data_IF_823976718213
#
_entry.id   IF_823976718213
#
_cell.length_a   1.000
_cell.length_b   1.000
_cell.length_c   1.000
_cell.angle_alpha   90.00
_cell.angle_beta   90.00
_cell.angle_gamma   90.00
#
_symmetry.space_group_name_H-M   'P 1'
#
loop_
_entity.id
_entity.type
_entity.pdbx_description
1 polymer ?
#
# COMPACT_ATOMS: atom_id res chain seq x y z
N UNK A 1 4.02 -0.99 -30.04
CA UNK A 1 2.81 -0.48 -29.05
C UNK A 1 3.05 -0.54 -27.52
N UNK A 2 2.85 0.41 -26.54
CA UNK A 2 3.06 -0.02 -25.01
C UNK A 2 1.91 -1.31 -25.17
N UNK A 3 2.55 -2.03 -24.25
CA UNK A 3 2.22 -3.44 -23.36
C UNK A 3 1.15 -3.09 -23.00
N UNK A 4 -0.55 -3.09 -22.50
CA UNK A 4 -1.55 -2.59 -21.86
C UNK A 4 -1.12 -3.41 -20.54
N UNK A 5 -1.10 -2.76 -19.39
CA UNK A 5 -1.26 -2.96 -17.82
C UNK A 5 -2.16 -2.70 -17.62
N UNK A 6 -3.30 -4.01 -17.26
CA UNK A 6 -4.32 -4.36 -16.80
C UNK A 6 -3.84 -4.22 -15.13
N UNK A 7 -4.68 -3.82 -13.94
CA UNK A 7 -4.83 -3.87 -12.79
C UNK A 7 -5.92 -4.70 -12.04
N UNK A 8 -6.63 -5.76 -11.68
CA UNK A 8 -7.90 -5.93 -11.61
C UNK A 8 -7.96 -6.55 -9.95
N UNK A 9 -8.94 -6.06 -9.52
CA UNK A 9 -9.07 -6.42 -7.57
C UNK A 9 -10.56 -7.56 -7.88
N UNK A 10 -9.96 -8.68 -7.09
CA UNK A 10 -10.99 -9.67 -6.74
C UNK A 10 -11.36 -9.51 -5.48
N UNK A 11 -12.84 -10.04 -5.38
CA UNK A 11 -13.59 -9.69 -3.62
C UNK A 11 -14.22 -11.17 -3.69
N UNK A 12 -13.61 -11.85 -2.49
CA UNK A 12 -14.15 -12.92 -1.98
C UNK A 12 -15.20 -12.59 -0.76
N UNK A 13 -16.44 -13.07 -0.42
CA UNK A 13 -16.60 -13.25 1.03
C UNK A 13 -16.60 -14.66 1.68
N UNK A 14 -15.71 -14.28 2.69
CA UNK A 14 -15.23 -15.71 3.90
C UNK A 14 -16.84 -15.77 4.55
N UNK A 15 -17.28 -17.23 3.91
CA UNK A 15 -18.52 -17.36 4.27
C UNK A 15 -18.35 -18.73 6.01
N UNK A 16 -16.75 -18.97 6.25
CA UNK A 16 -16.25 -19.39 7.48
C UNK A 16 -16.47 -18.55 8.65
N UNK A 17 -16.68 -17.73 8.38
CA UNK A 17 -16.55 -16.20 9.88
C UNK A 17 -17.36 -16.35 10.26
N UNK A 18 -18.06 -15.90 11.48
CA UNK A 18 -19.04 -15.80 12.33
C UNK A 18 -19.86 -14.34 11.91
N UNK A 19 -18.36 -13.15 11.85
CA UNK A 19 -18.68 -11.94 10.77
C UNK A 19 -18.38 -12.23 9.94
N UNK A 20 -18.78 -11.50 8.59
CA UNK A 20 -18.44 -11.30 7.24
C UNK A 20 -17.05 -10.93 7.05
N UNK A 21 -16.57 -11.48 6.65
CA UNK A 21 -15.18 -11.17 6.20
C UNK A 21 -15.14 -11.25 4.47
N UNK A 22 -14.45 -10.20 4.13
CA UNK A 22 -14.12 -10.11 2.31
C UNK A 22 -12.54 -10.22 2.76
N UNK A 23 -12.00 -11.16 1.45
CA UNK A 23 -10.71 -11.64 0.81
C UNK A 23 -10.52 -10.68 -0.38
N UNK A 24 -9.47 -9.90 -0.23
CA UNK A 24 -9.40 -9.19 -1.51
C UNK A 24 -8.33 -9.21 -2.50
N UNK A 25 -7.63 -9.82 -3.67
CA UNK A 25 -6.86 -9.82 -4.25
C UNK A 25 -6.33 -9.17 -5.41
N UNK A 26 -4.78 -8.51 -5.56
CA UNK A 26 -4.56 -8.27 -6.45
C UNK A 26 -4.04 -8.36 -7.47
N UNK A 27 -4.33 -8.17 -8.88
CA UNK A 27 -3.33 -8.57 -10.36
C UNK A 27 -2.91 -8.03 -10.79
N UNK A 28 -2.27 -7.98 -11.67
CA UNK A 28 -1.48 -6.96 -12.63
C UNK A 28 -1.01 -8.29 -14.08
N UNK A 29 -1.89 -7.89 -14.79
CA UNK A 29 -2.12 -8.49 -16.25
C UNK A 29 -1.13 -7.39 -17.18
N UNK A 30 0.28 -7.97 -17.46
CA UNK A 30 1.12 -7.53 -18.54
C UNK A 30 1.10 -8.42 -19.83
N UNK A 31 0.58 -8.37 -20.59
CA UNK A 31 0.69 -9.04 -22.19
C UNK A 31 -0.02 -10.17 -21.28
N UNK A 32 0.70 -11.84 -21.60
CA UNK A 32 0.32 -12.68 -21.61
C UNK A 32 0.67 -13.16 -20.18
N UNK A 33 1.17 -12.52 -19.08
CA UNK A 33 2.07 -12.35 -18.01
C UNK A 33 0.36 -12.11 -17.02
N UNK A 34 0.00 -12.69 -15.89
CA UNK A 34 -0.54 -12.72 -14.76
C UNK A 34 -0.12 -12.84 -13.15
N UNK A 35 0.01 -11.43 -12.36
CA UNK A 35 1.05 -11.76 -11.54
C UNK A 35 -0.10 -11.63 -10.28
N UNK A 36 -0.11 -12.27 -9.18
CA UNK A 36 -0.72 -11.98 -8.05
C UNK A 36 0.15 -11.03 -7.15
N UNK A 37 -0.31 -9.78 -6.97
CA UNK A 37 0.17 -8.57 -6.40
C UNK A 37 0.20 -9.06 -4.71
N UNK A 38 -0.82 -9.68 -4.32
CA UNK A 38 -1.15 -9.72 -2.38
C UNK A 38 -2.56 -10.13 -2.74
N UNK A 39 -2.86 -10.77 -1.42
CA UNK A 39 -3.99 -11.62 -0.87
C UNK A 39 -4.00 -11.08 0.89
N UNK A 40 -5.08 -10.56 0.73
CA UNK A 40 -5.57 -9.92 2.18
C UNK A 40 -6.78 -10.01 2.46
N UNK A 41 -7.28 -10.92 3.89
CA UNK A 41 -8.58 -10.80 4.50
C UNK A 41 -8.75 -9.63 5.05
N UNK A 42 -9.73 -9.29 5.24
CA UNK A 42 -10.13 -7.89 6.21
C UNK A 42 -9.61 -6.58 5.69
N UNK A 43 -9.20 -6.52 4.56
CA UNK A 43 -8.66 -5.70 4.28
C UNK A 43 -9.78 -4.38 4.07
N UNK A 44 -9.33 -2.91 4.17
CA UNK A 44 -9.83 -2.08 4.53
C UNK A 44 -11.19 -2.20 3.56
N UNK A 45 -12.41 -1.70 3.86
CA UNK A 45 -13.76 -1.51 3.19
C UNK A 45 -13.61 -1.10 1.70
N UNK A 46 -12.65 -0.17 1.50
CA UNK A 46 -12.64 0.80 -0.22
C UNK A 46 -11.97 -0.13 -1.07
N UNK A 47 -10.98 -0.91 -0.82
CA UNK A 47 -10.22 -1.62 -1.84
C UNK A 47 -9.54 -0.70 -2.71
N UNK A 48 -9.06 -0.55 -3.88
CA UNK A 48 -8.06 -0.23 -4.61
C UNK A 48 -8.79 1.72 -4.31
N UNK A 49 -8.49 2.52 -3.77
CA UNK A 49 -9.08 3.97 -3.33
C UNK A 49 -8.13 5.00 -4.60
N UNK A 50 -7.39 4.29 -5.23
CA UNK A 50 -6.62 5.15 -6.10
C UNK A 50 -5.98 4.64 -6.79
N UNK A 51 -6.17 5.03 -8.13
CA UNK A 51 -5.65 4.71 -9.60
C UNK A 51 -4.25 4.51 -9.51
N UNK A 52 -3.90 2.63 -10.54
CA UNK A 52 -2.40 2.81 -10.21
C UNK A 52 -2.24 3.89 -11.32
N UNK A 53 -0.11 3.67 -10.53
CA UNK A 53 0.70 4.82 -11.11
C UNK A 53 1.43 3.92 -11.62
N UNK A 54 2.66 4.64 -12.09
CA UNK A 54 3.63 4.40 -13.00
C UNK A 54 4.24 5.60 -12.62
N UNK A 55 5.23 4.67 -11.13
CA UNK A 55 6.71 6.22 -10.86
C UNK A 55 7.92 5.63 -10.90
N UNK A 56 8.91 6.11 -12.33
CA UNK A 56 9.89 5.99 -12.64
C UNK A 56 9.45 4.36 -13.43
N UNK A 57 10.17 3.26 -13.14
CA UNK A 57 9.55 2.17 -14.08
C UNK A 57 8.73 0.97 -12.96
N UNK A 58 8.04 1.48 -12.24
CA UNK A 58 7.28 1.06 -10.88
C UNK A 58 5.91 1.16 -11.07
N UNK A 59 5.10 -0.36 -11.27
CA UNK A 59 3.62 0.28 -11.45
C UNK A 59 3.49 -0.11 -9.85
N UNK A 60 3.00 0.92 -9.51
CA UNK A 60 2.70 1.27 -8.00
C UNK A 60 1.10 0.94 -7.77
N UNK A 61 0.69 0.25 -7.00
CA UNK A 61 -0.66 -0.05 -6.82
C UNK A 61 -1.15 -0.21 -5.14
N UNK A 62 -2.02 1.02 -4.89
CA UNK A 62 -2.40 1.49 -3.89
C UNK A 62 -4.01 0.98 -3.05
N UNK A 63 -4.08 -0.42 -2.11
CA UNK A 63 -5.33 -0.50 -1.66
C UNK A 63 -5.34 0.30 -0.88
N UNK A 64 -6.41 0.29 0.00
CA UNK A 64 -6.87 0.68 1.55
C UNK A 64 -5.83 0.41 2.20
N UNK A 65 -5.36 -0.28 2.46
CA UNK A 65 -3.88 -0.21 3.94
C UNK A 65 -2.30 -0.56 3.62
N UNK A 66 -2.38 -1.14 2.15
CA UNK A 66 -1.40 -1.73 1.44
C UNK A 66 -1.00 -1.04 0.14
N UNK A 67 0.67 -0.81 -0.32
CA UNK A 67 0.98 -0.28 -1.73
C UNK A 67 1.98 -1.51 -1.95
N UNK A 68 1.98 -2.22 -3.14
CA UNK A 68 2.19 -3.02 -4.49
C UNK A 68 3.12 -1.80 -4.81
N UNK A 69 4.33 -3.00 -5.06
CA UNK A 69 5.22 -2.15 -5.94
C UNK A 69 5.83 -3.40 -7.08
N UNK A 70 5.54 -3.00 -8.37
CA UNK A 70 5.64 -4.28 -9.36
C UNK A 70 6.55 -4.01 -10.46
N UNK A 71 7.14 -4.63 -10.82
CA UNK A 71 8.06 -4.42 -12.55
C UNK A 71 8.08 -6.22 -13.05
N UNK A 72 7.96 -5.65 -14.55
CA UNK A 72 8.21 -6.88 -15.43
C UNK A 72 9.59 -7.76 -14.85
N UNK A 73 9.39 -8.94 -14.68
CA UNK A 73 10.58 -9.76 -14.32
C UNK A 73 11.06 -9.54 -12.49
N UNK A 74 10.49 -8.82 -11.86
CA UNK A 74 10.95 -8.69 -10.48
C UNK A 74 9.87 -9.19 -9.51
N UNK A 75 9.71 -9.87 -8.76
CA UNK A 75 9.50 -10.12 -7.28
C UNK A 75 8.38 -8.49 -6.88
N UNK A 76 7.16 -9.18 -6.25
CA UNK A 76 6.28 -7.49 -5.80
C UNK A 76 6.93 -7.42 -4.59
N UNK A 77 6.80 -6.66 -4.31
CA UNK A 77 7.02 -5.77 -3.21
C UNK A 77 5.88 -5.25 -2.43
N UNK A 78 5.72 -5.42 -0.91
CA UNK A 78 4.75 -4.66 -0.58
C UNK A 78 5.07 -3.76 0.59
N UNK A 79 4.53 -2.82 1.01
CA UNK A 79 4.44 -1.92 2.22
C UNK A 79 2.65 -1.62 2.84
N UNK A 80 3.15 -1.72 3.94
CA UNK A 80 2.28 -1.14 5.23
C UNK A 80 2.74 -0.67 6.04
N UNK A 81 2.14 0.23 6.36
CA UNK A 81 2.91 0.72 7.86
C UNK A 81 3.17 0.44 9.14
N UNK A 82 2.55 -0.99 9.42
CA UNK A 82 2.80 -2.07 10.35
C UNK A 82 3.92 -2.42 10.21
N UNK A 83 4.59 -2.66 8.88
CA UNK A 83 6.31 -3.61 8.32
C UNK A 83 7.30 -2.07 8.54
N UNK A 84 6.95 -1.00 9.15
CA UNK A 84 7.65 -0.21 8.62
C UNK A 84 8.82 -0.04 10.16
N UNK A 85 9.74 0.05 10.13
CA UNK A 85 11.25 0.21 11.72
C UNK A 85 10.03 0.97 12.21
N UNK A 86 10.15 1.39 13.84
CA UNK A 86 9.19 2.16 14.86
C UNK A 86 8.03 2.57 14.65
N UNK A 87 7.24 2.42 13.73
CA UNK A 87 5.67 2.77 12.98
C UNK A 87 4.95 2.34 14.54
N UNK A 88 5.11 0.91 15.20
CA UNK A 88 4.26 0.77 16.41
C UNK A 88 4.39 1.30 17.55
N UNK A 89 5.51 1.76 17.89
CA UNK A 89 5.67 2.38 18.93
C UNK A 89 5.21 4.02 18.85
N UNK A 90 5.79 4.26 17.30
CA UNK A 90 5.05 6.41 17.40
C UNK A 90 3.76 6.38 17.59
N UNK A 91 3.20 5.36 16.46
CA UNK A 91 1.66 5.05 16.27
C UNK A 91 0.90 4.70 17.92
N UNK A 92 1.24 4.10 18.91
CA UNK A 92 0.75 3.79 19.93
C UNK A 92 1.17 5.15 20.78
N UNK A 93 2.40 5.59 21.08
CA UNK A 93 2.58 7.06 21.68
C UNK A 93 1.29 8.13 21.09
N UNK A 94 0.75 7.85 20.15
CA UNK A 94 0.19 8.98 19.75
C UNK A 94 -1.04 8.70 19.06
N UNK A 95 -1.68 7.55 19.86
CA UNK A 95 -3.28 7.16 19.70
C UNK A 95 -3.82 7.09 17.92
N UNK A 96 -2.92 6.57 17.08
CA UNK A 96 -2.89 7.08 15.92
C UNK A 96 -3.75 5.62 15.43
N UNK A 97 -4.29 5.74 14.29
CA UNK A 97 -4.72 4.32 13.45
C UNK A 97 -4.61 4.74 12.42
N UNK A 98 -3.46 3.80 11.91
CA UNK A 98 -2.93 4.39 10.80
C UNK A 98 -3.41 4.08 9.46
N UNK A 99 -4.36 3.25 9.50
CA UNK A 99 -4.82 2.66 8.37
C UNK A 99 -6.29 3.06 7.77
N UNK A 100 -7.06 4.17 8.76
CA UNK A 100 -8.29 4.57 8.45
C UNK A 100 -8.15 6.25 8.46
N UNK A 101 -7.33 6.50 9.55
CA UNK A 101 -6.89 8.45 9.36
C UNK A 101 -6.46 8.74 8.05
N UNK A 102 -5.60 7.93 7.65
CA UNK A 102 -4.90 8.60 6.06
C UNK A 102 -5.10 7.97 5.20
N UNK A 103 -4.20 8.70 4.30
CA UNK A 103 -4.31 8.05 2.60
C UNK A 103 -3.36 8.23 2.16
N UNK A 104 -2.53 7.53 1.27
CA UNK A 104 -1.53 7.65 0.86
C UNK A 104 -1.72 9.07 -0.37
N UNK A 105 -0.54 10.05 -0.18
CA UNK A 105 -1.10 11.28 -1.46
C UNK A 105 0.10 11.30 -2.73
N UNK A 106 1.16 10.77 -1.86
CA UNK A 106 2.93 10.52 -3.01
C UNK A 106 3.24 9.49 -2.52
N UNK A 107 3.95 8.84 -3.20
CA UNK A 107 5.15 7.88 -3.93
C UNK A 107 6.16 8.09 -4.71
N UNK A 108 7.33 8.44 -3.79
CA UNK A 108 8.24 8.50 -4.72
C UNK A 108 9.61 7.71 -4.60
N UNK A 109 10.26 7.49 -5.93
CA UNK A 109 10.91 6.44 -6.33
C UNK A 109 12.50 7.03 -7.23
N UNK A 110 13.55 7.24 -6.06
CA UNK A 110 14.35 8.05 -6.75
C UNK A 110 15.96 7.06 -6.13
N UNK A 111 16.25 6.14 -7.36
CA UNK A 111 17.27 5.08 -7.36
C UNK A 111 16.86 4.04 -5.87
N UNK A 112 17.58 3.95 -4.78
CA UNK A 112 17.78 3.26 -3.57
C UNK A 112 16.68 4.31 -2.48
N UNK A 113 16.79 5.37 -2.79
CA UNK A 113 16.06 6.49 -1.78
C UNK A 113 14.10 6.07 -2.63
N UNK A 114 13.61 5.74 -1.86
CA UNK A 114 12.18 5.43 -1.77
C UNK A 114 10.97 6.57 -0.64
N UNK A 115 10.16 7.28 -1.05
CA UNK A 115 9.45 8.19 0.02
C UNK A 115 8.32 7.96 -0.14
N UNK A 116 7.17 7.60 0.82
CA UNK A 116 5.46 7.41 1.02
C UNK A 116 5.40 8.35 1.94
N UNK A 117 4.24 9.05 1.62
CA UNK A 117 3.98 10.16 2.17
C UNK A 117 2.10 10.12 2.13
N UNK A 118 1.62 9.65 3.50
CA UNK A 118 0.51 9.85 4.10
C UNK A 118 0.11 11.29 4.54
N UNK A 119 -1.19 11.56 4.23
CA UNK A 119 -2.07 12.99 4.50
C UNK A 119 -3.34 12.33 4.99
N UNK A 120 -3.53 12.92 6.10
CA UNK A 120 -4.11 13.12 7.09
C UNK A 120 -5.73 13.46 6.35
N UNK A 121 -6.74 12.12 6.22
CA UNK A 121 -8.38 12.65 5.65
C UNK A 121 -9.43 13.20 7.12
N UNK A 122 -9.37 12.10 8.29
CA UNK A 122 -9.87 12.39 9.35
C UNK A 122 -9.47 12.64 10.42
N UNK A 123 -7.92 12.92 11.14
CA UNK A 123 -7.33 12.81 11.98
C UNK A 123 -8.27 13.72 13.29
N UNK A 124 -8.06 13.52 14.55
CA UNK A 124 -8.17 13.98 15.90
C UNK A 124 -7.49 15.16 16.10
N UNK A 125 -7.88 16.11 17.07
CA UNK A 125 -7.15 17.27 17.12
C UNK A 125 -5.62 16.64 18.13
N UNK A 126 -4.66 16.84 17.31
CA UNK A 126 -3.26 16.67 18.25
C UNK A 126 -2.50 15.72 17.66
N UNK A 127 -3.04 14.77 16.43
CA UNK A 127 -2.56 14.05 15.63
C UNK A 127 -1.88 14.55 14.18
N UNK A 128 -1.21 13.88 13.46
CA UNK A 128 0.23 14.33 12.97
C UNK A 128 -0.92 14.58 11.47
N UNK A 129 -0.64 15.36 11.01
CA UNK A 129 -1.62 16.07 9.60
C UNK A 129 -0.88 15.12 8.04
N UNK A 130 0.52 14.46 8.56
CA UNK A 130 1.22 14.12 7.36
C UNK A 130 1.88 13.49 8.05
N UNK A 131 1.96 12.34 7.68
CA UNK A 131 3.20 10.65 7.89
C UNK A 131 4.05 10.47 6.94
N UNK A 132 5.01 10.08 7.25
CA UNK A 132 6.15 10.10 6.06
C UNK A 132 6.96 8.88 6.23
N UNK A 133 6.98 8.10 5.41
CA UNK A 133 8.21 6.42 5.29
C UNK A 133 8.99 6.87 4.03
N UNK A 134 10.53 6.27 4.60
CA UNK A 134 11.21 6.83 3.86
C UNK A 134 12.24 5.00 3.96
N UNK A 135 12.55 5.17 2.93
CA UNK A 135 13.50 3.63 2.53
C UNK A 135 14.83 4.12 1.67
N UNK A 136 15.91 3.76 2.27
CA UNK A 136 17.33 3.92 1.50
C UNK A 136 18.06 2.48 0.99
N UNK A 137 17.12 1.85 0.61
CA UNK A 137 17.75 0.22 0.46
C UNK A 137 16.74 -0.28 -0.18
N UNK A 138 16.41 0.13 -1.53
CA UNK A 138 15.08 0.32 -2.55
C UNK A 138 14.43 -0.07 -2.10
N UNK A 139 13.02 0.25 -1.23
CA UNK A 139 11.79 -0.16 -0.92
C UNK A 139 12.03 -2.11 0.17
N UNK A 140 13.24 -2.56 0.40
CA UNK A 140 13.21 -3.50 1.04
C UNK A 140 12.63 -3.03 3.12
N UNK A 141 13.63 -2.16 3.40
CA UNK A 141 13.09 -1.58 4.72
C UNK A 141 12.00 -0.30 4.48
N UNK A 142 11.96 0.35 5.28
CA UNK A 142 10.52 1.14 5.73
C UNK A 142 10.84 1.67 7.10
N UNK A 143 11.47 3.38 7.12
CA UNK A 143 11.08 3.79 8.54
C UNK A 143 10.58 5.16 8.83
N UNK A 144 9.95 4.97 9.55
CA UNK A 144 8.85 6.35 9.79
C UNK A 144 9.92 7.49 10.09
N UNK A 145 9.54 8.36 9.28
CA UNK A 145 9.97 9.91 9.37
C UNK A 145 9.27 10.99 9.84
N UNK A 146 9.61 11.55 10.52
CA UNK A 146 8.79 12.60 11.65
C UNK A 146 8.43 13.69 10.66
#
# INVERSE_FOLDING_TARGET
MPEMILVEEQIYREESFPDPRYERIYHVQAGNQRVELGRYTDEAANGMTIPPQIVDRWLVVMSGAHIFFWQPDADVRHFHPYVADDWVDYAQERQLNGHYDYVVTTVRIDGMEWQIIYDCTACLTGQPARLRFVSVDGGQTFRMVP
#
